data_IF_399375458570
#
_entry.id   IF_399375458570
#
_cell.length_a   1.000
_cell.length_b   1.000
_cell.length_c   1.000
_cell.angle_alpha   90.00
_cell.angle_beta   90.00
_cell.angle_gamma   90.00
#
_symmetry.space_group_name_H-M   'P 1'
#
loop_
_entity.id
_entity.type
_entity.pdbx_description
1 polymer ?
#
# COMPACT_ATOMS: atom_id res chain seq x y z
N UNK A 1 -8.73 -1.92 1.08
CA UNK A 1 -10.69 -0.99 0.73
C UNK A 1 -10.80 -2.25 2.12
N UNK A 2 -12.02 -2.78 1.56
CA UNK A 2 -12.65 -3.36 2.67
C UNK A 2 -12.09 -4.60 3.47
N UNK A 3 -10.81 -5.45 3.41
CA UNK A 3 -10.52 -6.36 4.05
C UNK A 3 -9.94 -5.58 5.25
N UNK A 4 -9.45 -4.48 5.09
CA UNK A 4 -8.61 -3.73 6.49
C UNK A 4 -9.65 -2.58 6.83
N UNK A 5 -10.77 -2.49 6.55
CA UNK A 5 -12.01 -1.44 7.12
C UNK A 5 -11.24 0.24 6.39
N UNK A 6 -10.79 0.72 5.55
CA UNK A 6 -9.67 1.67 5.31
C UNK A 6 -11.13 2.53 4.58
N UNK A 7 -11.10 3.51 4.85
CA UNK A 7 -11.74 4.85 3.93
C UNK A 7 -11.19 6.15 3.73
N UNK A 8 -11.39 7.03 3.98
CA UNK A 8 -10.70 8.45 3.07
C UNK A 8 -9.90 9.23 4.34
N UNK A 9 -10.50 8.71 5.52
CA UNK A 9 -9.79 9.54 6.55
C UNK A 9 -8.94 8.32 7.48
N UNK A 10 -8.25 7.20 7.32
CA UNK A 10 -7.82 6.37 7.03
C UNK A 10 -6.15 6.87 6.88
N UNK A 11 -5.51 7.51 8.18
CA UNK A 11 -3.84 7.96 7.92
C UNK A 11 -2.93 6.54 7.52
N UNK A 12 -2.24 6.78 6.75
CA UNK A 12 -1.35 6.33 6.00
C UNK A 12 0.05 6.49 6.74
N UNK A 13 1.07 5.80 6.45
CA UNK A 13 2.25 6.31 6.75
C UNK A 13 3.57 5.16 6.04
N UNK A 14 4.94 6.38 6.09
CA UNK A 14 6.00 5.79 5.57
C UNK A 14 7.02 6.54 6.19
N UNK A 15 8.07 6.00 5.88
CA UNK A 15 9.71 6.31 6.01
C UNK A 15 10.03 6.85 5.08
N UNK A 16 10.86 8.35 4.71
CA UNK A 16 11.21 8.70 3.70
C UNK A 16 12.35 9.95 3.81
N UNK A 17 13.80 10.05 3.08
CA UNK A 17 14.30 10.89 2.79
C UNK A 17 13.43 12.21 2.96
N UNK A 18 14.16 13.16 4.59
CA UNK A 18 13.43 14.88 4.80
C UNK A 18 13.20 15.06 3.05
N UNK A 19 14.41 15.15 2.39
CA UNK A 19 14.07 16.09 1.15
C UNK A 19 13.33 15.73 0.37
N UNK A 20 12.71 14.98 -0.09
CA UNK A 20 11.77 14.37 -0.19
C UNK A 20 10.19 14.96 -0.29
N UNK A 21 10.14 15.38 1.19
CA UNK A 21 9.15 15.75 1.54
C UNK A 21 9.25 17.42 2.48
N UNK A 22 10.14 18.01 1.97
CA UNK A 22 11.01 19.41 2.69
C UNK A 22 9.51 20.60 2.50
N UNK A 23 8.63 19.98 0.95
CA UNK A 23 7.95 21.09 1.04
C UNK A 23 6.53 20.77 1.52
N UNK A 24 6.20 19.95 2.11
CA UNK A 24 4.96 19.32 3.09
C UNK A 24 4.40 18.91 2.10
N UNK A 25 4.75 18.05 1.09
CA UNK A 25 3.86 17.44 -0.19
C UNK A 25 5.17 15.70 -0.43
N UNK A 26 4.31 15.22 -0.70
CA UNK A 26 4.91 13.46 -1.43
C UNK A 26 4.56 13.59 -2.57
N UNK A 27 5.54 12.84 -3.41
CA UNK A 27 4.87 12.38 -5.27
C UNK A 27 4.93 10.55 -5.00
N UNK A 28 4.39 10.17 -6.02
CA UNK A 28 4.75 9.02 -6.40
C UNK A 28 5.84 8.23 -6.72
N UNK A 29 6.33 7.36 -6.02
CA UNK A 29 7.96 7.09 -6.46
C UNK A 29 7.28 6.17 -7.91
N UNK A 30 7.72 6.29 -9.26
CA UNK A 30 7.99 5.64 -11.07
C UNK A 30 8.22 4.74 -11.02
N UNK A 31 9.33 4.51 -10.04
CA UNK A 31 10.23 3.12 -10.16
C UNK A 31 10.19 1.84 -9.04
N UNK A 32 8.96 1.65 -8.37
CA UNK A 32 8.51 0.93 -7.07
C UNK A 32 8.66 -0.92 -7.79
N UNK A 33 9.52 -1.33 -6.96
CA UNK A 33 10.10 -3.18 -6.99
C UNK A 33 9.42 -3.60 -5.91
N UNK A 34 8.09 -3.06 -5.54
CA UNK A 34 6.66 -3.76 -4.96
C UNK A 34 6.46 -5.11 -5.69
N UNK A 35 5.60 -6.40 -5.15
CA UNK A 35 4.67 -7.08 -5.46
C UNK A 35 3.76 -6.83 -5.16
N UNK A 36 2.34 -6.77 -5.53
CA UNK A 36 1.32 -6.36 -5.77
C UNK A 36 0.09 -7.18 -6.19
N UNK A 37 -1.20 -7.29 -5.28
CA UNK A 37 -2.53 -8.53 -5.60
C UNK A 37 -3.05 -7.26 -6.19
N UNK A 38 -3.22 -7.96 -7.37
CA UNK A 38 -4.57 -7.25 -8.49
C UNK A 38 -5.65 -7.74 -8.13
N UNK A 39 -6.33 -7.66 -6.99
CA UNK A 39 -8.09 -7.55 -6.59
C UNK A 39 -9.21 -7.92 -7.74
N UNK A 40 -8.83 -7.35 -8.47
CA UNK A 40 -9.66 -7.20 -9.96
C UNK A 40 -9.51 -8.24 -10.54
N UNK A 41 -8.56 -9.24 -10.84
CA UNK A 41 -7.87 -10.30 -11.22
C UNK A 41 -7.33 -11.29 -10.34
N UNK A 42 -8.22 -12.90 -11.37
CA UNK A 42 -8.46 -13.94 -10.86
C UNK A 42 -6.92 -14.62 -10.92
N UNK A 43 -6.65 -15.65 -10.16
CA UNK A 43 -5.74 -16.55 -10.15
C UNK A 43 -6.37 -18.12 -9.96
N UNK A 44 -6.47 -19.14 -10.24
CA UNK A 44 -6.90 -20.41 -9.21
C UNK A 44 -6.48 -20.73 -7.94
N UNK A 45 -7.18 -20.58 -6.92
CA UNK A 45 -6.71 -20.52 -5.18
C UNK A 45 -5.72 -22.17 -5.30
N UNK A 46 -4.82 -21.95 -4.86
CA UNK A 46 -3.86 -23.10 -4.27
C UNK A 46 -4.82 -24.64 -3.64
N UNK A 47 -5.75 -23.46 -3.40
CA UNK A 47 -6.72 -24.89 -2.16
C UNK A 47 -8.30 -24.96 -2.80
N UNK A 48 -8.32 -24.39 -4.13
CA UNK A 48 -9.43 -24.65 -4.53
C UNK A 48 -9.74 -26.25 -5.04
N UNK A 49 -9.13 -26.91 -5.33
CA UNK A 49 -8.89 -28.25 -5.01
C UNK A 49 -9.55 -29.18 -4.18
N UNK A 50 -8.76 -28.50 -2.80
CA UNK A 50 -8.77 -29.09 -1.81
C UNK A 50 -9.89 -28.83 -0.87
N UNK A 51 -11.17 -28.13 -1.58
CA UNK A 51 -11.93 -27.93 -0.83
C UNK A 51 -12.83 -28.14 -1.62
N UNK A 52 -13.37 -28.95 -2.67
CA UNK A 52 -13.94 -28.94 -3.90
C UNK A 52 -14.81 -27.52 -4.37
N UNK A 53 -14.23 -26.38 -4.59
CA UNK A 53 -14.83 -25.11 -4.62
C UNK A 53 -15.15 -24.97 -5.96
N UNK A 54 -16.38 -24.73 -6.38
CA UNK A 54 -16.78 -24.17 -7.85
C UNK A 54 -16.35 -23.31 -8.37
N UNK A 55 -15.79 -23.52 -9.91
CA UNK A 55 -15.61 -22.12 -10.84
C UNK A 55 -15.63 -21.10 -11.10
N UNK A 56 -17.09 -21.14 -10.39
CA UNK A 56 -18.09 -19.93 -10.21
C UNK A 56 -18.37 -19.36 -9.44
N UNK A 57 -17.21 -19.95 -7.92
CA UNK A 57 -17.83 -19.13 -6.75
C UNK A 57 -15.79 -18.61 -6.63
N UNK A 58 -16.07 -17.60 -5.38
CA UNK A 58 -15.01 -16.54 -5.35
C UNK A 58 -13.89 -17.03 -4.50
N UNK A 59 -14.10 -18.06 -3.59
CA UNK A 59 -13.62 -19.14 -2.93
C UNK A 59 -12.56 -19.92 -3.55
N UNK A 60 -13.01 -20.18 -5.09
CA UNK A 60 -11.75 -20.71 -6.07
C UNK A 60 -10.54 -20.18 -6.12
N UNK A 61 -11.00 -18.78 -5.81
CA UNK A 61 -9.83 -17.57 -6.36
C UNK A 61 -9.19 -17.29 -5.37
N UNK A 62 -7.82 -17.04 -5.92
CA UNK A 62 -7.34 -15.89 -4.88
C UNK A 62 -7.00 -14.64 -6.12
N UNK A 63 -6.47 -13.07 -5.71
CA UNK A 63 -5.64 -12.38 -6.36
C UNK A 63 -4.51 -12.56 -6.91
N UNK A 64 -4.20 -12.11 -8.40
CA UNK A 64 -3.53 -12.58 -9.24
C UNK A 64 -2.02 -11.69 -8.75
N UNK A 65 -0.89 -11.90 -8.48
CA UNK A 65 0.06 -11.18 -8.11
C UNK A 65 0.77 -10.51 -9.30
N UNK A 66 1.11 -9.54 -9.31
CA UNK A 66 1.99 -8.56 -10.18
C UNK A 66 3.66 -7.28 -9.72
N UNK A 67 4.00 -7.35 -10.78
CA UNK A 67 4.90 -6.17 -10.32
C UNK A 67 4.41 -4.67 -10.15
N UNK A 68 4.60 -3.97 -9.37
CA UNK A 68 4.00 -2.54 -9.26
C UNK A 68 4.23 -1.56 -10.30
N UNK A 69 5.15 -1.95 -11.09
CA UNK A 69 5.55 -1.69 -12.36
C UNK A 69 4.40 -1.47 -13.65
N UNK A 70 4.26 -2.59 -13.74
CA UNK A 70 2.70 -2.71 -14.44
C UNK A 70 1.88 -1.79 -14.27
N UNK A 71 1.49 -1.46 -13.29
CA UNK A 71 -0.06 -0.35 -13.27
C UNK A 71 0.44 0.99 -13.94
N UNK A 72 2.20 0.58 -14.61
CA UNK A 72 2.44 2.58 -15.30
C UNK A 72 2.37 3.44 -14.75
N UNK A 73 1.27 3.47 -13.13
CA UNK A 73 1.42 4.77 -12.96
C UNK A 73 2.40 5.06 -11.28
N UNK A 74 2.87 6.11 -10.84
CA UNK A 74 3.76 6.13 -9.54
C UNK A 74 2.80 5.44 -8.56
N UNK A 75 4.06 5.13 -7.41
CA UNK A 75 2.89 4.34 -6.99
C UNK A 75 3.84 4.89 -5.22
N UNK A 76 2.97 4.65 -4.21
CA UNK A 76 3.93 4.91 -2.38
C UNK A 76 3.53 3.48 -2.18
N UNK A 77 4.50 2.81 -1.43
CA UNK A 77 4.52 1.99 -0.37
C UNK A 77 3.86 2.58 1.09
N UNK A 78 3.15 2.65 1.82
CA UNK A 78 2.75 2.87 2.82
C UNK A 78 2.03 2.00 3.90
N UNK A 79 2.32 2.29 5.07
CA UNK A 79 1.75 1.47 6.13
C UNK A 79 0.44 1.86 6.85
N UNK A 80 -0.41 0.60 6.94
CA UNK A 80 -2.19 1.50 7.69
C UNK A 80 -2.33 0.06 8.75
N UNK A 81 -2.91 0.76 9.83
CA UNK A 81 -3.49 -0.10 10.82
C UNK A 81 -2.91 0.63 12.11
N UNK A 82 -3.13 0.23 13.39
CA UNK A 82 -3.00 0.67 14.57
C UNK A 82 -2.02 0.31 15.01
N UNK A 83 -0.68 -0.39 14.14
CA UNK A 83 0.57 -0.93 14.66
C UNK A 83 1.75 -0.15 13.86
N UNK A 84 1.35 0.82 12.65
CA UNK A 84 1.89 1.36 11.72
C UNK A 84 2.85 2.28 12.16
N UNK A 85 2.98 3.00 12.77
CA UNK A 85 3.58 4.20 13.64
C UNK A 85 4.74 2.71 14.31
N UNK A 86 4.40 2.14 15.03
CA UNK A 86 5.65 0.86 15.67
C UNK A 86 6.57 0.28 14.59
N UNK A 87 5.88 -0.31 13.80
CA UNK A 87 6.38 -1.03 12.76
C UNK A 87 7.67 -0.18 11.74
N UNK A 88 7.31 1.06 11.73
CA UNK A 88 8.27 2.20 11.14
C UNK A 88 9.22 2.36 11.91
N UNK A 89 9.51 2.20 13.27
CA UNK A 89 10.60 2.24 13.82
C UNK A 89 11.65 1.61 13.27
N UNK A 90 11.46 0.44 12.95
CA UNK A 90 12.63 -0.34 12.19
C UNK A 90 13.17 0.17 11.28
N UNK A 91 12.44 1.46 10.57
CA UNK A 91 13.69 2.07 9.37
C UNK A 91 13.72 3.13 9.73
N UNK A 92 13.93 3.73 10.48
CA UNK A 92 14.42 4.99 11.44
C UNK A 92 16.27 4.82 10.90
N UNK A 93 15.95 6.01 10.07
CA UNK A 93 17.80 6.48 10.03
C UNK A 93 18.14 7.96 9.87
N UNK A 94 18.89 8.88 9.87
CA UNK A 94 19.70 9.62 10.63
C UNK A 94 18.60 10.49 9.69
N UNK A 95 18.72 10.33 8.21
CA UNK A 95 18.28 11.15 7.61
C UNK A 95 16.94 11.34 6.83
N UNK A 96 15.82 10.13 7.72
CA UNK A 96 14.45 9.61 7.32
C UNK A 96 14.06 9.91 8.34
N UNK A 97 12.83 10.43 7.75
CA UNK A 97 11.31 11.09 8.58
C UNK A 97 10.26 9.84 8.70
N UNK A 98 9.47 9.90 9.37
CA UNK A 98 8.03 9.50 9.71
C UNK A 98 7.03 10.55 8.82
N UNK A 99 6.61 9.99 7.96
CA UNK A 99 5.05 10.80 7.20
C UNK A 99 4.07 9.96 7.62
N UNK A 100 2.81 10.94 8.33
CA UNK A 100 1.72 10.57 7.85
C UNK A 100 0.71 11.36 6.92
N UNK A 101 -0.07 10.61 6.11
CA UNK A 101 -0.97 10.97 5.12
C UNK A 101 -2.21 10.47 5.11
N UNK A 102 -3.34 11.08 4.64
CA UNK A 102 -4.80 11.03 4.55
C UNK A 102 -5.25 9.93 3.32
N UNK A 103 -5.28 8.81 3.37
CA UNK A 103 -5.41 8.30 2.13
C UNK A 103 -6.80 9.19 1.00
N UNK A 104 -7.49 9.24 1.45
CA UNK A 104 -8.64 10.12 0.93
C UNK A 104 -7.95 10.95 -0.10
N UNK A 105 -6.72 11.83 0.27
CA UNK A 105 -5.95 12.55 -0.69
C UNK A 105 -5.22 11.65 -1.86
N UNK A 106 -4.87 10.42 -1.88
CA UNK A 106 -4.98 9.59 -2.58
C UNK A 106 -5.89 9.28 -3.68
N UNK A 107 -6.84 8.83 -3.12
CA UNK A 107 -8.34 8.67 -3.71
C UNK A 107 -9.25 9.90 -4.23
N UNK A 108 -8.90 10.72 -4.19
CA UNK A 108 -10.01 12.33 -4.54
C UNK A 108 -8.77 12.45 -5.94
N UNK A 109 -7.94 11.99 -6.50
CA UNK A 109 -6.92 11.98 -7.34
C UNK A 109 -6.67 10.99 -8.12
N UNK A 110 -7.59 10.11 -8.02
CA UNK A 110 -7.71 8.80 -8.73
C UNK A 110 -6.58 7.57 -8.46
N UNK A 111 -6.14 7.68 -7.29
CA UNK A 111 -5.05 6.57 -6.26
C UNK A 111 -5.97 5.29 -6.35
N UNK A 112 -5.37 4.27 -5.99
CA UNK A 112 -5.84 3.31 -6.37
C UNK A 112 -5.08 2.40 -5.08
N UNK A 113 -5.79 1.32 -4.18
CA UNK A 113 -4.77 0.82 -3.09
C UNK A 113 -4.97 -0.57 -3.69
N UNK A 114 -3.66 -1.09 -3.15
CA UNK A 114 -3.27 -2.60 -3.43
C UNK A 114 -2.58 -2.82 -2.10
N UNK A 115 -2.53 -4.32 -2.01
CA UNK A 115 -1.90 -4.71 -0.96
C UNK A 115 -0.43 -5.23 -1.66
N UNK A 116 1.00 -4.58 -0.54
CA UNK A 116 1.86 -5.21 -0.82
C UNK A 116 2.23 -6.34 -0.17
N UNK A 117 2.37 -7.46 -1.09
CA UNK A 117 3.23 -8.88 -0.98
C UNK A 117 4.28 -9.30 -1.02
N UNK A 118 5.54 -7.83 -1.06
CA UNK A 118 6.72 -7.80 -1.30
C UNK A 118 7.19 -7.53 0.33
N UNK A 119 6.48 -6.22 0.96
CA UNK A 119 6.74 -6.41 2.52
C UNK A 119 6.42 -7.74 3.07
N UNK A 120 7.84 -8.28 3.67
CA UNK A 120 7.67 -9.40 4.46
C UNK A 120 6.57 -8.89 5.40
N UNK A 121 5.87 -9.23 5.23
CA UNK A 121 4.53 -9.60 7.00
C UNK A 121 5.07 -8.60 8.11
N UNK A 122 4.87 -7.17 7.86
CA UNK A 122 4.99 -6.20 8.94
C UNK A 122 4.51 -6.24 10.23
N UNK A 123 5.23 -7.82 11.33
CA UNK A 123 6.08 -7.81 12.22
C UNK A 123 4.72 -7.44 13.01
N UNK A 124 3.23 -7.81 12.96
CA UNK A 124 2.15 -7.63 13.75
C UNK A 124 0.60 -8.04 13.66
N UNK A 125 0.06 -8.52 14.54
CA UNK A 125 -1.05 -8.42 14.56
C UNK A 125 -1.52 -6.92 14.47
N UNK A 126 -2.39 -6.31 13.43
CA UNK A 126 -3.18 -5.23 12.92
C UNK A 126 -2.52 -4.09 12.37
N UNK A 127 -1.07 -4.44 11.65
CA UNK A 127 -0.31 -3.88 10.47
C UNK A 127 -0.60 -4.38 9.15
N UNK A 128 -1.01 -3.42 8.18
CA UNK A 128 -1.24 -3.75 6.99
C UNK A 128 0.00 -3.04 5.61
N UNK A 129 0.76 -4.00 5.15
CA UNK A 129 1.52 -3.04 3.92
C UNK A 129 0.82 -2.97 2.62
N UNK A 130 0.93 -1.66 1.78
CA UNK A 130 -0.29 -1.12 0.99
C UNK A 130 0.38 -0.53 0.06
N UNK A 131 0.36 -0.46 -1.39
CA UNK A 131 0.60 0.24 -2.23
C UNK A 131 -0.33 1.34 -2.87
N UNK A 132 -0.61 2.46 -2.86
CA UNK A 132 -1.21 3.22 -3.36
C UNK A 132 -0.66 3.77 -4.47
N UNK A 133 -1.45 4.15 -5.82
CA UNK A 133 -1.17 5.42 -6.66
C UNK A 133 -1.15 5.93 -6.57
N UNK A 134 -0.56 7.25 -7.01
CA UNK A 134 -0.51 8.27 -7.15
C UNK A 134 -0.09 8.72 -8.88
N UNK A 135 -1.09 9.45 -9.40
CA UNK A 135 -0.89 9.76 -11.31
C UNK A 135 -0.28 10.90 -11.42
N UNK A 136 1.13 10.26 -12.23
CA UNK A 136 1.85 11.47 -12.34
C UNK A 136 1.63 13.27 -12.50
N UNK A 137 2.66 13.67 -11.75
CA UNK A 137 2.06 14.67 -11.92
C UNK A 137 1.28 15.34 -10.05
N UNK A 138 0.59 14.83 -9.75
CA UNK A 138 -0.28 14.92 -8.80
C UNK A 138 0.58 14.45 -7.21
N UNK A 139 0.80 15.40 -6.29
CA UNK A 139 0.99 15.03 -4.99
C UNK A 139 0.32 15.25 -3.72
N UNK A 140 0.56 14.77 -2.72
CA UNK A 140 -0.17 14.36 -1.36
C UNK A 140 0.19 15.28 -0.24
N UNK A 141 -0.51 15.60 0.24
CA UNK A 141 -0.06 16.76 1.97
C UNK A 141 0.61 15.48 2.66
N UNK A 142 1.74 16.08 3.41
CA UNK A 142 2.09 15.03 4.45
C UNK A 142 2.42 16.22 5.75
N UNK A 143 2.45 15.29 7.07
CA UNK A 143 2.74 15.38 8.16
C UNK A 143 3.98 14.59 8.57
N UNK A 144 5.08 15.39 8.75
CA UNK A 144 6.26 15.15 9.58
C UNK A 144 5.81 14.55 10.96
N UNK A 145 6.05 13.12 11.47
CA UNK A 145 6.40 13.00 12.84
C UNK A 145 7.55 13.06 13.73
N UNK A 146 8.41 13.51 13.34
CA UNK A 146 9.80 13.25 13.79
C UNK A 146 11.04 13.53 13.49
#
# INVERSE_FOLDING_TARGET
MRVYDLNSETSVYRTTPREYVRNGYATGNPNSGATIALHEELQESPYAQHIGARPDQADAYRPRTAHASSLNTPSLNVMAGQGALSALSSYARSDHVTTEMRLGDFLDQGGKVYSDNSAMSAGGDRVEALIVTLPKGRKVPVNILD
#
